data_IF_246790373628
#
_entry.id   IF_246790373628
#
_cell.length_a   1.000
_cell.length_b   1.000
_cell.length_c   1.000
_cell.angle_alpha   90.00
_cell.angle_beta   90.00
_cell.angle_gamma   90.00
#
_symmetry.space_group_name_H-M   'P 1'
#
loop_
_entity.id
_entity.type
_entity.pdbx_description
1 polymer ?
#
# COMPACT_ATOMS: atom_id res chain seq x y z
N UNK A 1 20.66 -38.83 -58.21
CA UNK A 1 19.38 -38.80 -57.60
C UNK A 1 18.95 -39.59 -56.37
N UNK A 2 18.37 -38.88 -55.74
CA UNK A 2 17.31 -39.04 -55.10
C UNK A 2 17.02 -37.70 -54.22
N UNK A 3 15.91 -36.38 -54.75
CA UNK A 3 15.35 -35.53 -54.38
C UNK A 3 13.88 -36.22 -53.68
N UNK A 4 14.17 -36.18 -51.94
CA UNK A 4 12.81 -36.78 -51.76
C UNK A 4 12.64 -36.52 -50.13
N UNK A 5 12.29 -34.86 -49.90
CA UNK A 5 13.16 -34.55 -48.65
C UNK A 5 12.67 -32.89 -48.32
N UNK A 6 11.41 -32.28 -49.36
CA UNK A 6 11.19 -31.40 -48.46
C UNK A 6 9.55 -31.15 -48.70
N UNK A 7 8.47 -32.39 -49.82
CA UNK A 7 7.31 -32.47 -49.89
C UNK A 7 6.28 -32.10 -48.72
N UNK A 8 6.61 -32.67 -47.55
CA UNK A 8 5.95 -32.81 -46.63
C UNK A 8 5.54 -31.87 -45.61
N UNK A 9 6.97 -31.07 -45.65
CA UNK A 9 7.08 -29.69 -44.74
C UNK A 9 6.13 -28.42 -44.56
N UNK A 10 6.25 -28.04 -45.89
CA UNK A 10 5.74 -26.85 -46.50
C UNK A 10 4.36 -26.53 -46.69
N UNK A 11 3.57 -28.07 -46.74
CA UNK A 11 2.27 -28.31 -47.10
C UNK A 11 1.89 -28.78 -45.43
N UNK A 12 2.19 -29.21 -44.65
CA UNK A 12 1.95 -29.35 -43.65
C UNK A 12 1.87 -28.32 -42.58
N UNK A 13 2.67 -27.32 -42.93
CA UNK A 13 2.81 -26.18 -42.11
C UNK A 13 1.09 -24.96 -41.97
N UNK A 14 0.79 -25.17 -43.57
CA UNK A 14 -0.63 -24.70 -44.01
C UNK A 14 -1.86 -25.17 -43.27
N UNK A 15 -1.81 -26.50 -43.09
CA UNK A 15 -2.96 -27.33 -42.63
C UNK A 15 -3.39 -27.96 -41.56
N UNK A 16 -2.45 -27.93 -40.63
CA UNK A 16 -2.41 -27.98 -39.21
C UNK A 16 -3.13 -26.92 -38.15
N UNK A 17 -4.55 -27.06 -37.61
CA UNK A 17 -5.03 -26.80 -36.86
C UNK A 17 -4.97 -27.53 -35.38
N UNK A 18 -3.73 -26.90 -34.60
CA UNK A 18 -3.64 -27.94 -33.72
C UNK A 18 -4.71 -26.88 -32.62
N UNK A 19 -5.39 -28.07 -31.69
CA UNK A 19 -6.10 -28.00 -30.41
C UNK A 19 -5.23 -28.61 -29.34
N UNK A 20 -5.24 -27.84 -28.83
CA UNK A 20 -5.23 -28.16 -27.09
C UNK A 20 -3.62 -28.13 -26.36
N UNK A 21 -3.46 -28.49 -25.19
CA UNK A 21 -3.14 -27.22 -24.08
C UNK A 21 -2.27 -27.56 -23.39
N UNK A 22 -1.52 -26.68 -22.70
CA UNK A 22 -0.95 -26.82 -21.21
C UNK A 22 0.51 -26.79 -21.56
N UNK A 23 1.79 -26.11 -21.34
CA UNK A 23 2.33 -26.08 -20.25
C UNK A 23 3.45 -25.15 -20.30
N UNK A 24 3.95 -24.78 -19.23
CA UNK A 24 5.06 -24.05 -18.39
C UNK A 24 6.26 -23.02 -19.48
N UNK A 25 6.23 -22.08 -18.54
CA UNK A 25 6.65 -21.16 -18.11
C UNK A 25 8.32 -21.01 -18.61
N UNK A 26 9.21 -20.29 -18.80
CA UNK A 26 10.06 -19.83 -17.99
C UNK A 26 10.67 -18.16 -17.43
N UNK A 27 11.06 -18.30 -16.50
CA UNK A 27 11.42 -16.88 -15.76
C UNK A 27 12.18 -15.47 -17.00
N UNK A 28 11.64 -14.79 -16.93
CA UNK A 28 12.03 -13.62 -17.27
C UNK A 28 12.26 -12.35 -15.93
N UNK A 29 13.45 -12.11 -15.58
CA UNK A 29 14.05 -11.00 -14.87
C UNK A 29 13.27 -9.75 -14.94
N UNK A 30 12.41 -9.71 -13.72
CA UNK A 30 12.06 -8.15 -13.69
C UNK A 30 13.50 -7.34 -13.17
N UNK A 31 13.28 -6.14 -13.94
CA UNK A 31 13.94 -4.99 -13.39
C UNK A 31 13.39 -4.20 -12.66
N UNK A 32 14.07 -4.03 -11.03
CA UNK A 32 13.64 -3.19 -10.34
C UNK A 32 12.87 -2.05 -10.55
N UNK A 33 11.43 -1.62 -10.05
CA UNK A 33 11.15 -0.44 -10.15
C UNK A 33 11.90 0.25 -9.15
N UNK A 34 12.31 1.64 -8.82
CA UNK A 34 12.40 2.61 -8.25
C UNK A 34 12.09 2.67 -6.61
N UNK A 35 13.45 2.15 -5.83
CA UNK A 35 13.12 3.16 -4.35
C UNK A 35 12.90 4.86 -3.65
N UNK A 36 11.74 5.13 -4.63
CA UNK A 36 11.65 6.51 -5.02
C UNK A 36 10.10 6.65 -4.30
N UNK A 37 9.38 5.82 -3.20
CA UNK A 37 7.90 6.32 -3.46
C UNK A 37 7.78 6.18 -1.96
N UNK A 38 8.82 5.69 -0.55
CA UNK A 38 8.81 5.97 0.74
C UNK A 38 9.15 7.26 1.14
N UNK A 39 8.92 8.35 0.06
CA UNK A 39 9.19 10.12 0.56
C UNK A 39 7.76 10.90 0.19
N UNK A 40 6.64 10.38 1.23
CA UNK A 40 5.37 11.22 1.19
C UNK A 40 4.57 11.13 2.52
N UNK A 41 5.39 10.34 3.88
CA UNK A 41 4.95 10.29 5.04
C UNK A 41 5.09 11.37 6.15
N UNK A 42 6.25 12.23 5.50
CA UNK A 42 6.76 13.66 6.37
C UNK A 42 5.88 14.91 6.13
N UNK A 43 5.03 14.79 5.81
CA UNK A 43 3.95 15.66 5.54
C UNK A 43 2.26 15.46 6.14
N UNK A 44 1.95 14.51 6.82
CA UNK A 44 0.81 14.12 7.24
C UNK A 44 0.18 15.81 8.03
N UNK A 45 -0.35 17.03 7.24
CA UNK A 45 -1.63 17.57 8.09
C UNK A 45 -0.99 18.06 9.59
N UNK A 46 -0.75 19.59 9.67
CA UNK A 46 -1.31 19.81 11.34
C UNK A 46 -2.52 20.00 11.49
N UNK A 47 -2.73 18.57 11.48
CA UNK A 47 -3.98 18.66 12.66
C UNK A 47 -4.19 19.56 13.76
N UNK A 48 -5.12 20.64 13.63
CA UNK A 48 -5.57 21.27 14.53
C UNK A 48 -4.66 21.08 15.69
N UNK A 49 -4.28 21.60 16.50
CA UNK A 49 -4.23 20.58 17.94
C UNK A 49 -4.91 21.29 19.00
N UNK A 50 -5.41 20.24 19.61
CA UNK A 50 -6.72 20.97 20.58
C UNK A 50 -6.40 21.88 21.17
N UNK A 51 -7.69 22.49 21.72
CA UNK A 51 -7.48 24.00 22.36
C UNK A 51 -7.03 24.42 23.65
N UNK A 52 -6.05 23.05 24.14
CA UNK A 52 -5.16 22.93 25.04
C UNK A 52 -3.38 22.86 24.95
N UNK A 53 -3.25 22.97 23.23
CA UNK A 53 -2.19 23.31 23.12
C UNK A 53 -1.85 24.64 22.06
N UNK A 54 -1.08 24.98 22.86
CA UNK A 54 -0.08 26.35 22.21
C UNK A 54 0.42 26.26 20.78
N UNK A 55 1.31 25.03 20.51
CA UNK A 55 1.68 24.59 19.56
C UNK A 55 1.54 23.02 19.35
N UNK A 56 1.95 22.71 18.29
CA UNK A 56 2.20 21.13 17.26
C UNK A 56 2.83 20.56 18.84
N UNK A 57 1.81 19.28 19.22
CA UNK A 57 2.59 18.50 19.92
C UNK A 57 3.76 17.22 19.46
N UNK A 58 4.96 16.75 20.28
CA UNK A 58 6.10 16.15 19.37
C UNK A 58 5.24 14.78 19.09
N UNK A 59 5.57 14.68 17.74
CA UNK A 59 5.00 13.17 18.02
C UNK A 59 5.55 11.92 18.59
N UNK A 60 4.93 10.97 18.43
CA UNK A 60 5.64 9.69 19.14
C UNK A 60 6.33 8.44 18.35
N UNK A 61 7.45 8.57 18.16
CA UNK A 61 7.94 7.25 17.01
C UNK A 61 8.05 6.56 17.05
N UNK A 62 7.61 5.25 17.16
CA UNK A 62 7.79 3.82 17.80
C UNK A 62 7.17 3.86 19.09
N UNK A 63 6.06 4.73 19.34
CA UNK A 63 5.51 4.64 20.55
C UNK A 63 6.07 5.19 21.81
N UNK A 64 7.50 5.87 21.47
CA UNK A 64 7.88 6.11 22.82
C UNK A 64 7.17 8.31 22.88
N UNK A 65 6.77 8.25 23.72
CA UNK A 65 6.08 9.90 24.21
C UNK A 65 6.82 10.92 24.83
N UNK A 66 7.74 11.78 24.56
CA UNK A 66 8.19 12.54 24.60
C UNK A 66 7.27 13.73 25.45
N UNK A 67 7.35 13.22 27.21
CA UNK A 67 6.26 14.47 28.08
C UNK A 67 6.66 15.97 28.19
N UNK A 68 8.15 15.93 28.46
CA UNK A 68 8.54 17.41 28.22
C UNK A 68 8.02 18.50 27.25
N UNK A 69 8.20 17.30 25.68
CA UNK A 69 7.79 17.89 24.77
C UNK A 69 5.93 18.42 24.89
N UNK A 70 5.53 17.09 25.27
CA UNK A 70 4.36 17.28 25.10
C UNK A 70 3.80 18.65 26.23
N UNK A 71 4.59 18.47 27.55
CA UNK A 71 4.09 19.81 28.32
C UNK A 71 4.46 20.97 27.76
N UNK A 72 5.40 21.07 27.10
CA UNK A 72 6.13 22.39 26.34
C UNK A 72 4.92 23.00 25.57
N UNK A 73 4.44 22.08 24.32
CA UNK A 73 3.69 22.64 23.81
C UNK A 73 1.91 22.54 24.47
N UNK A 74 1.84 22.56 25.62
CA UNK A 74 0.41 23.34 26.38
C UNK A 74 0.94 23.91 27.10
N UNK A 75 2.15 24.84 26.65
CA UNK A 75 2.27 26.09 27.53
C UNK A 75 2.83 26.24 28.92
N UNK A 76 3.13 24.50 29.29
CA UNK A 76 3.11 24.21 30.85
C UNK A 76 5.24 24.49 31.10
N UNK A 77 5.61 25.25 31.62
CA UNK A 77 6.69 25.93 32.00
C UNK A 77 7.47 24.24 32.19
N UNK A 78 8.94 24.45 32.15
CA UNK A 78 9.93 23.40 32.82
C UNK A 78 9.70 23.51 34.18
N UNK A 79 9.67 24.98 34.65
CA UNK A 79 9.81 25.44 36.24
C UNK A 79 8.50 24.75 37.30
N UNK A 80 7.33 24.59 36.14
CA UNK A 80 5.74 23.90 36.74
C UNK A 80 6.22 22.43 36.91
N UNK A 81 6.37 21.94 35.71
CA UNK A 81 6.66 20.45 35.96
C UNK A 81 7.75 19.96 36.49
N UNK A 82 8.73 20.33 37.50
CA UNK A 82 9.64 20.32 37.67
C UNK A 82 8.91 20.39 39.61
N UNK A 83 8.04 21.47 39.80
CA UNK A 83 6.93 20.87 40.70
C UNK A 83 6.83 20.09 41.18
N UNK A 84 5.52 19.71 39.96
CA UNK A 84 5.27 18.32 40.41
C UNK A 84 5.85 17.28 40.55
N UNK A 85 6.92 16.81 39.36
CA UNK A 85 8.14 16.32 39.70
C UNK A 85 8.59 16.17 41.01
N UNK A 86 9.16 16.94 41.14
CA UNK A 86 9.69 16.93 42.94
C UNK A 86 8.66 16.16 44.20
N UNK A 87 7.44 16.90 44.00
CA UNK A 87 6.55 16.44 44.86
C UNK A 87 5.82 14.80 44.42
N UNK A 88 6.01 14.13 43.45
CA UNK A 88 6.02 12.87 42.65
C UNK A 88 7.31 11.72 43.76
N UNK A 89 8.09 12.24 43.51
CA UNK A 89 9.81 12.20 44.01
C UNK A 89 9.21 12.03 45.72
N UNK A 90 9.11 13.19 45.88
CA UNK A 90 8.85 13.07 47.88
C UNK A 90 7.61 12.08 48.09
N UNK A 91 6.65 12.00 47.12
CA UNK A 91 5.48 10.99 47.53
C UNK A 91 5.81 9.37 47.03
N UNK A 92 7.00 9.39 46.48
CA UNK A 92 7.27 7.91 46.03
C UNK A 92 8.39 7.69 46.95
N UNK A 93 9.12 8.77 47.60
CA UNK A 93 10.05 7.95 48.24
C UNK A 93 9.61 7.48 50.57
N UNK A 94 8.24 7.93 50.17
CA UNK A 94 7.64 7.55 51.44
C UNK A 94 7.59 5.75 51.59
N UNK A 95 7.43 5.39 52.80
CA UNK A 95 7.17 3.96 52.79
C UNK A 95 6.03 3.72 52.50
N UNK A 96 5.87 2.64 51.52
CA UNK A 96 4.26 2.01 50.41
C UNK A 96 3.43 1.60 51.78
N UNK A 97 3.79 1.06 53.14
CA UNK A 97 2.61 1.00 54.15
C UNK A 97 2.27 2.18 55.13
N UNK A 98 2.87 3.10 54.88
CA UNK A 98 2.59 4.30 55.47
C UNK A 98 0.79 4.68 54.49
N UNK A 99 -0.38 4.83 55.67
CA UNK A 99 -1.23 5.21 55.35
C UNK A 99 -1.69 6.64 55.04
N UNK A 100 -2.56 6.63 53.94
CA UNK A 100 -2.38 7.81 52.83
C UNK A 100 -2.64 9.30 53.60
N UNK A 101 -3.45 9.23 55.00
CA UNK A 101 -3.69 10.39 55.90
C UNK A 101 -2.72 10.82 56.34
N UNK A 102 -1.51 9.95 56.81
CA UNK A 102 -0.32 10.41 57.24
C UNK A 102 0.98 10.87 56.03
N UNK A 103 0.86 9.99 55.06
CA UNK A 103 1.20 10.47 53.01
C UNK A 103 1.50 12.06 53.16
N UNK A 104 0.05 12.24 53.05
CA UNK A 104 -0.58 13.77 52.48
C UNK A 104 -0.53 14.38 53.73
N UNK A 105 0.05 14.33 54.80
CA UNK A 105 0.33 15.02 56.18
C UNK A 105 1.84 15.40 56.08
N UNK A 106 2.91 14.07 56.04
CA UNK A 106 4.28 14.60 55.50
C UNK A 106 4.24 15.62 54.24
N UNK A 107 3.74 14.91 53.24
CA UNK A 107 4.09 15.41 51.87
C UNK A 107 3.45 17.42 52.27
N UNK A 108 2.48 17.73 52.63
CA UNK A 108 1.97 18.92 52.87
C UNK A 108 2.84 19.82 53.94
N UNK A 109 3.75 19.09 55.09
CA UNK A 109 4.43 19.64 55.81
C UNK A 109 5.79 20.04 55.58
N UNK A 110 6.32 19.05 54.29
CA UNK A 110 7.48 19.57 53.83
C UNK A 110 7.14 20.20 52.83
N UNK A 111 6.06 20.44 51.93
CA UNK A 111 5.82 21.19 50.46
C UNK A 111 5.88 22.53 51.63
N UNK A 112 5.24 22.89 52.33
CA UNK A 112 5.32 24.12 53.19
C UNK A 112 6.46 24.84 53.97
N UNK A 113 7.38 24.22 54.40
CA UNK A 113 8.52 24.01 54.82
C UNK A 113 9.58 24.27 54.18
N UNK A 114 9.59 23.44 52.71
CA UNK A 114 10.29 24.13 51.55
C UNK A 114 9.64 25.98 50.46
N UNK A 115 8.60 26.21 51.12
CA UNK A 115 8.11 27.26 50.39
C UNK A 115 7.38 26.76 49.15
N UNK A 116 6.88 25.85 49.17
CA UNK A 116 6.75 25.20 47.66
C UNK A 116 5.02 25.48 47.47
N UNK A 117 4.36 26.78 46.78
CA UNK A 117 3.05 26.57 46.22
C UNK A 117 2.12 25.52 46.26
N UNK A 118 1.42 25.55 47.33
CA UNK A 118 0.81 23.81 46.83
C UNK A 118 -0.63 24.26 45.75
N UNK A 119 -1.28 25.28 45.76
CA UNK A 119 -2.67 25.85 44.87
C UNK A 119 -1.24 25.56 43.33
N UNK A 120 -0.49 26.18 42.86
CA UNK A 120 0.46 25.96 41.80
C UNK A 120 0.48 24.55 41.33
N UNK A 121 1.44 23.45 42.37
CA UNK A 121 1.37 22.11 41.78
C UNK A 121 -0.07 21.66 41.50
N UNK A 122 -1.18 21.79 42.15
CA UNK A 122 -2.40 21.24 41.61
C UNK A 122 -2.73 21.93 40.49
N UNK A 123 -2.75 22.79 40.18
CA UNK A 123 -2.88 23.38 38.86
C UNK A 123 -2.08 23.10 37.94
N UNK A 124 -0.66 22.93 38.17
CA UNK A 124 0.23 22.37 36.92
C UNK A 124 -0.02 20.99 36.45
N UNK A 125 -0.38 20.52 38.33
CA UNK A 125 -0.92 18.55 38.33
C UNK A 125 -1.94 18.43 37.20
N UNK A 126 -3.19 19.41 36.87
CA UNK A 126 -4.22 19.32 35.99
C UNK A 126 -4.06 19.63 35.08
N UNK A 127 -3.71 20.19 34.38
CA UNK A 127 -2.68 21.14 33.73
C UNK A 127 -2.23 19.96 32.57
N UNK A 128 -1.01 19.54 33.56
CA UNK A 128 -0.42 18.16 32.67
C UNK A 128 -1.32 16.90 32.35
N UNK A 129 -2.11 16.64 32.90
CA UNK A 129 -3.53 15.56 32.61
C UNK A 129 -4.32 15.95 31.72
N UNK A 130 -4.63 16.96 31.55
CA UNK A 130 -5.40 17.80 30.76
C UNK A 130 -4.38 17.73 29.03
N UNK A 131 -3.11 17.89 29.14
CA UNK A 131 -2.59 17.70 28.18
C UNK A 131 -2.55 16.45 27.61
N UNK A 132 -2.17 15.52 28.74
CA UNK A 132 -2.18 14.04 28.18
C UNK A 132 -3.11 13.75 27.78
N UNK A 133 -4.41 13.88 28.38
CA UNK A 133 -5.44 12.96 27.92
C UNK A 133 -5.64 14.03 25.85
N UNK A 134 -5.41 15.23 26.09
CA UNK A 134 -5.55 15.09 25.01
C UNK A 134 -4.84 15.12 23.27
N UNK A 135 -3.46 14.92 24.14
CA UNK A 135 -2.24 14.58 23.37
C UNK A 135 -2.72 12.83 22.30
N UNK A 136 -3.32 12.01 23.77
CA UNK A 136 -4.33 10.85 23.33
C UNK A 136 -5.18 10.89 22.23
N UNK A 137 -6.24 11.60 22.56
CA UNK A 137 -7.43 11.97 22.19
C UNK A 137 -7.13 12.64 20.47
N UNK A 138 -6.13 13.92 20.68
CA UNK A 138 -5.53 13.68 19.36
C UNK A 138 -4.89 12.76 18.42
N UNK A 139 -3.65 11.62 18.29
CA UNK A 139 -3.26 10.56 18.30
C UNK A 139 -4.19 9.64 18.02
N UNK A 140 -5.09 9.18 18.79
CA UNK A 140 -6.36 8.68 18.20
C UNK A 140 -7.21 8.95 16.72
N UNK A 141 -7.80 10.41 17.20
CA UNK A 141 -8.17 11.06 15.88
C UNK A 141 -7.60 11.11 14.29
N UNK A 142 -6.14 11.33 14.83
CA UNK A 142 -5.28 11.27 13.47
C UNK A 142 -5.13 9.91 12.64
N UNK A 143 -5.05 8.77 13.89
CA UNK A 143 -5.13 7.83 13.13
C UNK A 143 -6.39 7.17 12.78
N UNK A 144 -7.63 7.25 12.97
CA UNK A 144 -9.27 6.94 12.51
C UNK A 144 -8.60 7.73 11.32
N UNK A 145 -8.74 9.18 11.09
CA UNK A 145 -8.48 9.92 9.90
C UNK A 145 -7.91 9.15 8.53
N UNK A 146 -6.25 8.94 9.02
CA UNK A 146 -5.47 8.04 7.82
C UNK A 146 -6.30 6.35 7.91
N UNK A 147 -6.61 5.98 8.60
CA UNK A 147 -7.26 4.34 8.65
C UNK A 147 -8.43 4.96 7.43
N UNK A 148 -9.58 5.92 7.69
CA UNK A 148 -10.40 6.41 6.77
C UNK A 148 -10.19 6.28 5.72
N UNK A 149 -8.87 7.50 5.57
CA UNK A 149 -8.72 7.58 4.35
C UNK A 149 -7.80 6.85 3.81
N UNK A 150 -7.12 5.73 4.17
CA UNK A 150 -6.61 4.47 3.15
C UNK A 150 -7.70 3.78 2.74
N UNK A 151 -8.89 3.28 3.32
CA UNK A 151 -9.70 2.09 3.54
C UNK A 151 -10.45 2.70 2.25
N UNK A 152 -10.21 4.36 1.99
CA UNK A 152 -11.17 4.57 1.07
C UNK A 152 -10.12 4.57 -0.24
N UNK A 153 -9.00 4.70 -0.45
CA UNK A 153 -8.59 4.33 -1.48
C UNK A 153 -8.14 3.17 -1.56
N UNK A 154 -8.04 2.01 -0.83
CA UNK A 154 -7.92 1.10 -0.88
C UNK A 154 -9.46 0.60 -1.98
N UNK A 155 -10.54 0.95 -1.48
CA UNK A 155 -11.59 0.38 -1.74
C UNK A 155 -11.62 0.89 -3.77
N UNK A 156 -11.57 2.13 -3.87
CA UNK A 156 -10.95 2.87 -5.33
C UNK A 156 -9.90 1.97 -6.14
N UNK A 157 -8.91 1.88 -5.43
CA UNK A 157 -7.86 0.94 -6.27
C UNK A 157 -8.52 -0.65 -6.46
N UNK A 158 -9.42 -1.12 -5.93
CA UNK A 158 -10.25 -2.39 -5.97
C UNK A 158 -11.00 -2.46 -7.01
N UNK A 159 -11.64 -1.49 -6.84
CA UNK A 159 -12.68 -0.93 -8.12
C UNK A 159 -11.45 -1.10 -9.10
N UNK A 160 -11.04 -0.59 -9.52
CA UNK A 160 -9.85 0.11 -10.59
C UNK A 160 -9.21 -1.05 -10.98
N UNK A 161 -8.54 -2.35 -10.39
CA UNK A 161 -8.59 -3.57 -10.52
C UNK A 161 -9.12 -4.99 -11.08
N UNK A 162 -10.77 -4.29 -10.45
CA UNK A 162 -11.74 -5.39 -11.22
C UNK A 162 -12.49 -4.61 -12.72
N UNK A 163 -12.34 -3.01 -13.17
CA UNK A 163 -12.40 -2.67 -13.99
C UNK A 163 -11.66 -3.19 -15.11
N UNK A 164 -10.34 -3.13 -14.61
CA UNK A 164 -8.86 -3.38 -15.80
C UNK A 164 -9.14 -4.98 -15.90
N UNK A 165 -9.27 -6.22 -14.85
CA UNK A 165 -9.46 -7.37 -15.18
C UNK A 165 -10.67 -7.61 -16.03
N UNK A 166 -11.97 -6.56 -15.98
CA UNK A 166 -13.13 -7.30 -16.78
C UNK A 166 -12.55 -6.76 -18.26
N UNK A 167 -12.11 -5.56 -18.47
CA UNK A 167 -11.63 -5.07 -20.13
C UNK A 167 -10.60 -6.39 -20.24
N UNK A 168 -9.52 -6.88 -19.63
CA UNK A 168 -9.20 -7.73 -20.08
C UNK A 168 -9.21 -8.76 -20.67
N UNK A 169 -10.18 -9.15 -19.87
CA UNK A 169 -11.40 -10.90 -20.33
C UNK A 169 -12.42 -9.79 -21.46
N UNK A 170 -12.68 -9.24 -21.39
CA UNK A 170 -13.27 -8.73 -23.06
C UNK A 170 -12.74 -9.23 -23.62
N UNK A 171 -11.17 -8.66 -24.11
CA UNK A 171 -10.40 -8.38 -25.28
C UNK A 171 -10.14 -9.83 -25.59
N UNK A 172 -9.91 -10.65 -24.89
CA UNK A 172 -9.83 -12.16 -24.78
C UNK A 172 -10.45 -12.93 -25.49
N UNK A 173 -12.29 -12.86 -25.05
CA UNK A 173 -13.62 -12.84 -25.51
C UNK A 173 -13.56 -12.72 -27.11
N UNK A 174 -13.47 -11.06 -27.29
CA UNK A 174 -13.07 -10.76 -28.84
C UNK A 174 -12.05 -11.53 -29.91
N UNK A 175 -10.80 -11.14 -29.04
CA UNK A 175 -9.70 -12.44 -30.00
C UNK A 175 -10.61 -13.72 -30.20
N UNK A 176 -10.60 -14.56 -29.28
CA UNK A 176 -11.39 -15.93 -29.29
C UNK A 176 -12.24 -15.60 -30.63
N UNK A 177 -13.41 -15.29 -30.05
CA UNK A 177 -14.46 -14.67 -31.90
C UNK A 177 -13.78 -14.50 -32.74
N UNK A 178 -12.62 -13.24 -33.41
CA UNK A 178 -12.30 -13.15 -33.96
C UNK A 178 -11.27 -14.39 -34.85
N UNK A 179 -10.80 -15.01 -33.67
CA UNK A 179 -9.91 -16.24 -34.45
C UNK A 179 -10.73 -17.02 -34.79
N UNK A 180 -12.08 -17.31 -34.18
CA UNK A 180 -12.80 -18.60 -34.52
C UNK A 180 -13.34 -17.68 -36.15
N UNK A 181 -13.59 -16.78 -36.49
CA UNK A 181 -14.30 -16.26 -37.36
C UNK A 181 -13.22 -16.48 -38.63
N UNK A 182 -12.05 -16.55 -38.22
CA UNK A 182 -11.17 -16.41 -39.65
C UNK A 182 -10.99 -17.98 -39.46
N UNK A 183 -10.45 -18.91 -38.91
CA UNK A 183 -10.62 -19.82 -39.22
C UNK A 183 -11.68 -20.49 -40.26
N UNK A 184 -13.10 -20.45 -39.66
CA UNK A 184 -13.74 -20.77 -40.51
C UNK A 184 -13.94 -20.16 -41.62
N UNK A 185 -13.67 -18.93 -41.82
CA UNK A 185 -13.16 -18.19 -43.07
C UNK A 185 -12.40 -19.28 -44.20
N UNK A 186 -11.12 -19.33 -43.52
CA UNK A 186 -10.18 -20.29 -43.93
C UNK A 186 -10.50 -21.49 -44.50
N UNK A 187 -10.99 -22.73 -43.60
CA UNK A 187 -11.78 -23.34 -44.17
C UNK A 187 -12.49 -23.12 -44.95
N UNK A 188 -13.49 -22.34 -45.53
CA UNK A 188 -14.15 -21.57 -46.54
C UNK A 188 -13.54 -22.28 -48.11
N UNK A 189 -11.74 -21.19 -47.95
CA UNK A 189 -11.63 -20.77 -48.86
C UNK A 189 -10.49 -21.64 -49.53
N UNK A 190 -10.18 -22.55 -48.35
CA UNK A 190 -9.50 -23.91 -48.33
C UNK A 190 -9.92 -25.07 -49.56
N UNK A 191 -11.36 -25.02 -48.97
CA UNK A 191 -12.65 -25.65 -49.94
C UNK A 191 -12.18 -25.16 -51.72
N UNK A 192 -12.23 -24.05 -51.70
CA UNK A 192 -11.74 -23.69 -53.10
C UNK A 192 -10.70 -24.29 -54.00
N UNK A 193 -9.62 -23.69 -53.06
CA UNK A 193 -7.96 -23.99 -53.68
C UNK A 193 -8.03 -25.68 -53.52
N UNK A 194 -8.71 -26.39 -52.66
CA UNK A 194 -8.96 -27.99 -52.54
C UNK A 194 -9.15 -28.48 -53.68
N UNK A 195 -10.00 -27.63 -54.44
CA UNK A 195 -10.68 -27.98 -55.82
C UNK A 195 -10.07 -27.78 -56.68
N UNK A 196 -9.39 -26.91 -57.26
CA UNK A 196 -8.26 -26.80 -57.88
C UNK A 196 -6.93 -27.61 -58.00
N UNK A 197 -6.93 -28.21 -56.98
CA UNK A 197 -5.54 -29.38 -56.55
C UNK A 197 -4.19 -28.82 -56.12
N UNK A 198 -3.86 -29.48 -55.11
CA UNK A 198 -2.07 -29.00 -54.75
C UNK A 198 -1.60 -28.78 -55.63
N UNK A 199 -0.86 -29.34 -56.94
CA UNK A 199 -0.06 -28.93 -57.73
C UNK A 199 -0.44 -27.46 -58.05
N UNK A 200 -1.69 -26.82 -58.67
CA UNK A 200 -1.75 -25.81 -59.38
C UNK A 200 -1.96 -25.08 -58.37
N UNK A 201 -2.40 -24.79 -57.21
CA UNK A 201 -2.33 -24.35 -56.19
C UNK A 201 -0.63 -23.47 -55.70
N UNK A 202 0.36 -24.68 -55.68
CA UNK A 202 1.21 -24.42 -55.59
C UNK A 202 2.51 -24.44 -56.54
N UNK A 203 2.21 -23.92 -57.57
CA UNK A 203 2.64 -23.24 -58.93
C UNK A 203 2.86 -22.17 -58.65
N UNK A 204 1.14 -21.46 -57.99
CA UNK A 204 0.65 -20.18 -58.60
C UNK A 204 1.69 -19.76 -56.96
N UNK A 205 1.42 -20.37 -55.98
CA UNK A 205 1.91 -19.62 -54.69
C UNK A 205 3.82 -19.58 -54.47
N UNK A 206 4.53 -20.30 -55.89
CA UNK A 206 5.02 -19.83 -55.73
C UNK A 206 5.92 -18.38 -56.86
N UNK A 207 5.00 -18.37 -57.38
CA UNK A 207 5.35 -17.41 -58.73
C UNK A 207 4.88 -15.94 -58.36
N UNK A 208 3.95 -16.30 -57.44
CA UNK A 208 2.72 -15.00 -56.57
C UNK A 208 3.90 -14.47 -55.52
N UNK A 209 4.32 -12.58 -56.54
CA UNK A 209 5.07 -11.43 -55.90
C UNK A 209 4.04 -11.38 -54.28
N UNK A 210 2.68 -12.02 -54.13
CA UNK A 210 1.68 -11.24 -53.20
C UNK A 210 1.88 -12.45 -52.20
N UNK A 211 2.14 -13.35 -52.00
CA UNK A 211 2.11 -14.55 -51.10
C UNK A 211 3.64 -14.58 -50.12
N UNK A 212 3.48 -14.74 -49.37
CA UNK A 212 5.03 -14.80 -48.23
C UNK A 212 4.79 -16.02 -47.91
N UNK A 213 5.57 -16.33 -47.39
CA UNK A 213 6.20 -18.01 -47.16
C UNK A 213 5.72 -17.59 -45.33
N UNK A 214 5.27 -18.89 -44.78
CA UNK A 214 4.50 -18.73 -43.30
C UNK A 214 5.85 -18.82 -42.75
N UNK A 215 6.35 -17.75 -41.73
CA UNK A 215 7.25 -17.77 -40.74
C UNK A 215 7.41 -18.85 -39.72
N UNK A 216 8.04 -20.02 -39.67
CA UNK A 216 7.63 -21.30 -38.11
C UNK A 216 7.91 -20.38 -36.82
N UNK A 217 8.15 -19.38 -36.50
CA UNK A 217 8.68 -18.73 -35.60
C UNK A 217 7.44 -18.26 -34.52
N UNK A 218 6.26 -18.27 -34.11
CA UNK A 218 5.15 -17.51 -33.55
C UNK A 218 3.98 -18.54 -33.35
#
# INVERSE_FOLDING_TARGET
>A
MSDKKSWGSTVMGWFVVQDSPDSGGPAGTAGAPDDALIQGAADAGATQAPEVFTSAPPTAPAGQVDFDGVYEAAGITAEEHQRVSRTLDLLNSLPPETEDAVKKQIVLASLRAFGVPIEKIIETGAEELQALDAYIRGGAKDTEQITSEAETRIKKYEEEIANLRAAMQQRVEEQQKVMKSCNAKKLEVQKVLEFFGQDAVARVVRESPKLHEPNPAN
#
